data_IF_213402492675
#
_entry.id   IF_213402492675
#
_cell.length_a   1.000
_cell.length_b   1.000
_cell.length_c   1.000
_cell.angle_alpha   90.00
_cell.angle_beta   90.00
_cell.angle_gamma   90.00
#
_symmetry.space_group_name_H-M   'P 1'
#
loop_
_entity.id
_entity.type
_entity.pdbx_description
1 polymer ?
#
# COMPACT_ATOMS: atom_id res chain seq x y z
N UNK A 1 19.28 -3.97 -2.40
CA UNK A 1 18.98 -2.86 -1.28
C UNK A 1 17.13 -3.12 -1.16
N UNK A 2 16.87 -3.86 -0.22
CA UNK A 2 15.90 -3.97 0.30
C UNK A 2 15.39 -2.59 0.87
N UNK A 3 14.48 -2.26 0.63
CA UNK A 3 14.12 -1.45 1.20
C UNK A 3 13.26 -1.80 1.87
N UNK A 4 13.26 -1.78 3.56
CA UNK A 4 12.39 -2.34 4.67
C UNK A 4 10.65 -1.40 4.24
N UNK A 5 10.17 -1.73 3.05
CA UNK A 5 9.00 -1.27 2.74
C UNK A 5 8.04 -1.55 4.09
N UNK A 6 7.06 -0.71 4.89
CA UNK A 6 6.02 -1.45 5.76
C UNK A 6 5.38 -2.17 4.64
N UNK A 7 5.32 -3.69 4.94
CA UNK A 7 4.84 -4.50 3.91
C UNK A 7 2.93 -4.24 4.21
N UNK A 8 2.40 -4.11 3.14
CA UNK A 8 0.83 -4.33 3.62
C UNK A 8 0.61 -5.62 4.55
N UNK A 9 0.98 -6.90 3.74
CA UNK A 9 1.21 -8.55 4.26
C UNK A 9 1.35 -8.12 5.85
N UNK A 10 2.19 -7.21 6.76
CA UNK A 10 2.44 -7.39 8.09
C UNK A 10 0.95 -6.81 8.75
N UNK A 11 0.49 -5.42 8.02
CA UNK A 11 -0.84 -5.18 8.75
C UNK A 11 -2.18 -6.05 8.52
N UNK A 12 -1.63 -7.04 7.55
CA UNK A 12 -2.76 -8.07 7.57
C UNK A 12 -2.86 -9.41 7.04
N UNK A 13 -1.83 -10.19 8.41
CA UNK A 13 -0.71 -11.43 7.89
C UNK A 13 -2.01 -12.68 7.70
N UNK A 14 -3.13 -12.43 7.49
CA UNK A 14 -4.38 -13.28 7.55
C UNK A 14 -4.74 -13.11 5.78
N UNK A 15 -4.49 -12.69 5.65
CA UNK A 15 -4.82 -11.98 3.80
C UNK A 15 -3.94 -12.08 3.30
N UNK A 16 -1.98 -12.43 3.96
CA UNK A 16 -0.68 -12.40 2.98
C UNK A 16 -0.71 -13.14 1.51
N UNK A 17 -1.46 -14.29 1.84
CA UNK A 17 -2.03 -14.99 0.54
C UNK A 17 -2.43 -13.94 -0.56
N UNK A 18 -3.78 -13.68 0.18
CA UNK A 18 -4.85 -13.19 -1.22
C UNK A 18 -4.11 -12.27 -1.48
N UNK A 19 -3.40 -11.23 -0.61
CA UNK A 19 -2.52 -10.41 -1.22
C UNK A 19 -1.45 -10.64 -2.54
N UNK A 20 -0.79 -11.70 -1.85
CA UNK A 20 0.28 -12.17 -3.37
C UNK A 20 -0.51 -12.55 -4.64
N UNK A 21 -1.53 -13.22 -4.29
CA UNK A 21 -2.53 -14.12 -5.70
C UNK A 21 -3.27 -12.62 -6.14
N UNK A 22 -3.48 -11.65 -5.88
CA UNK A 22 -4.18 -10.35 -6.72
C UNK A 22 -2.71 -9.59 -6.88
N UNK A 23 -1.52 -9.46 -6.09
CA UNK A 23 -0.15 -9.10 -6.91
C UNK A 23 -0.31 -9.69 -8.15
N UNK A 24 -0.33 -10.61 -8.28
CA UNK A 24 0.13 -11.46 -9.34
C UNK A 24 -0.68 -11.50 -10.76
N UNK A 25 -1.92 -11.64 -10.34
CA UNK A 25 -3.19 -11.98 -10.78
C UNK A 25 -4.08 -10.53 -11.35
N UNK A 26 -3.70 -9.76 -10.83
CA UNK A 26 -4.19 -8.27 -11.06
C UNK A 26 -3.24 -7.22 -11.20
N UNK A 27 -3.02 -6.79 -12.17
CA UNK A 27 -1.94 -5.80 -12.55
C UNK A 27 -2.45 -4.56 -11.71
N UNK A 28 -3.61 -3.91 -11.69
CA UNK A 28 -4.25 -3.08 -10.85
C UNK A 28 -3.26 -2.76 -9.57
N UNK A 29 -3.80 -4.40 -8.80
CA UNK A 29 -3.24 -4.34 -7.51
C UNK A 29 -1.72 -4.18 -7.52
N UNK A 30 -1.11 -4.53 -8.57
CA UNK A 30 0.27 -4.64 -8.04
C UNK A 30 0.54 -3.33 -8.11
N UNK A 31 0.31 -2.55 -9.08
CA UNK A 31 0.98 -0.92 -9.81
C UNK A 31 0.29 0.06 -8.30
N UNK A 32 -0.69 -0.59 -7.71
CA UNK A 32 -1.49 0.05 -6.28
C UNK A 32 -0.68 -0.21 -4.98
N UNK A 33 -0.19 -1.00 -5.03
CA UNK A 33 0.96 -1.83 -3.99
C UNK A 33 2.04 -0.86 -4.31
N UNK A 34 2.91 -0.92 -5.61
CA UNK A 34 4.37 -0.23 -5.65
C UNK A 34 3.87 1.37 -5.65
N UNK A 35 2.93 2.10 -6.14
CA UNK A 35 2.79 3.25 -5.75
C UNK A 35 2.58 3.95 -4.07
N UNK A 36 1.59 2.86 -3.64
CA UNK A 36 1.55 2.99 -1.93
C UNK A 36 3.23 2.26 -1.45
N UNK A 37 3.87 2.31 -1.90
CA UNK A 37 5.16 1.87 -1.08
C UNK A 37 6.33 3.05 -1.89
N UNK A 38 6.11 3.07 -3.22
CA UNK A 38 7.17 4.38 -3.65
C UNK A 38 6.38 5.61 -2.24
N UNK A 39 5.23 6.33 -2.84
CA UNK A 39 4.19 7.22 -1.62
C UNK A 39 5.09 7.50 -0.19
N UNK A 40 5.24 6.20 0.48
CA UNK A 40 5.59 5.56 2.05
C UNK A 40 6.68 6.44 2.11
N UNK A 41 7.83 5.60 1.29
CA UNK A 41 9.02 5.93 1.14
C UNK A 41 9.45 7.54 1.03
N UNK A 42 8.34 7.94 0.17
CA UNK A 42 8.69 9.50 -0.03
C UNK A 42 8.20 10.56 1.06
N UNK A 43 7.02 9.74 2.12
CA UNK A 43 6.69 10.71 3.37
C UNK A 43 8.13 10.04 4.13
N UNK A 44 8.78 8.93 4.09
CA UNK A 44 9.72 9.09 4.96
C UNK A 44 10.83 9.58 4.92
N UNK A 45 11.38 10.21 3.79
CA UNK A 45 12.23 10.95 3.25
C UNK A 45 11.86 12.28 3.46
N UNK A 46 10.76 12.54 3.52
CA UNK A 46 10.22 14.03 3.84
C UNK A 46 10.43 14.45 5.48
N UNK A 47 9.73 13.35 6.05
CA UNK A 47 10.03 13.01 7.33
C UNK A 47 11.04 13.15 7.91
N UNK A 48 12.03 12.53 7.48
CA UNK A 48 13.47 12.14 7.56
C UNK A 48 14.81 13.78 7.71
N UNK A 49 13.87 14.62 7.00
CA UNK A 49 14.54 16.02 6.41
C UNK A 49 15.48 16.01 5.60
N UNK A 50 15.86 14.82 4.64
CA UNK A 50 15.91 14.48 3.01
C UNK A 50 15.28 15.35 1.88
N UNK A 51 14.06 15.45 2.20
CA UNK A 51 13.63 16.26 1.10
C UNK A 51 12.57 17.27 1.73
N UNK A 52 13.12 18.63 1.33
CA UNK A 52 12.43 19.76 1.96
C UNK A 52 11.21 20.38 1.43
N UNK A 53 9.81 19.42 1.67
CA UNK A 53 8.67 19.59 1.68
C UNK A 53 7.85 20.02 1.80
N UNK A 54 7.21 21.07 1.68
CA UNK A 54 5.58 21.89 2.35
C UNK A 54 4.88 21.10 3.39
N UNK A 55 4.21 21.86 4.28
CA UNK A 55 3.19 20.70 4.93
C UNK A 55 1.99 20.24 4.28
N UNK A 56 1.73 21.51 3.51
CA UNK A 56 -0.07 21.03 2.47
C UNK A 56 1.12 19.85 1.94
N UNK A 57 1.98 19.28 1.11
CA UNK A 57 2.01 18.52 0.01
C UNK A 57 2.37 17.20 0.93
N UNK A 58 3.26 17.04 1.94
CA UNK A 58 2.95 16.12 2.70
C UNK A 58 1.29 15.68 3.86
N UNK A 59 0.79 16.54 3.60
CA UNK A 59 -0.97 16.74 3.69
C UNK A 59 -1.48 15.64 3.19
N UNK A 60 -1.10 16.52 2.05
CA UNK A 60 -1.56 15.49 0.53
C UNK A 60 -1.02 14.09 0.22
N UNK A 61 -0.03 14.16 0.33
CA UNK A 61 0.68 12.24 0.73
C UNK A 61 0.29 11.67 1.29
N UNK A 62 0.12 12.74 2.90
CA UNK A 62 -0.52 11.07 3.76
C UNK A 62 -2.19 11.17 3.56
N UNK A 63 -2.93 12.32 3.21
CA UNK A 63 -4.14 11.83 2.52
C UNK A 63 -4.14 10.38 1.42
N UNK A 64 -3.31 10.61 0.24
CA UNK A 64 -2.86 9.52 -0.70
C UNK A 64 -2.50 8.35 -0.06
N UNK A 65 -2.02 8.13 0.91
CA UNK A 65 -1.57 7.04 1.40
C UNK A 65 -2.62 6.29 2.07
N UNK A 66 -3.67 7.19 2.86
CA UNK A 66 -4.78 6.13 3.40
C UNK A 66 -5.87 5.98 2.94
N UNK A 67 -6.17 6.43 1.12
CA UNK A 67 -6.61 6.40 0.39
C UNK A 67 -6.29 4.90 -0.75
N UNK A 68 -5.00 4.63 -0.85
CA UNK A 68 -4.68 3.87 -1.28
C UNK A 68 -4.81 2.33 -0.48
N UNK A 69 -4.52 2.60 1.04
CA UNK A 69 -5.04 1.64 2.03
C UNK A 69 -5.86 1.28 1.97
N UNK A 70 -6.85 2.08 1.53
CA UNK A 70 -8.44 1.89 1.91
C UNK A 70 -8.66 0.67 0.25
N UNK A 71 -8.22 1.74 -0.62
CA UNK A 71 -8.74 0.64 -1.87
C UNK A 71 -8.16 -0.58 -2.11
N UNK A 72 -6.76 -1.09 -1.37
CA UNK A 72 -5.99 -2.47 -1.05
C UNK A 72 -6.79 -3.06 -0.37
N UNK A 73 -7.15 -2.43 1.00
CA UNK A 73 -8.10 -3.25 1.72
C UNK A 73 -9.02 -3.89 1.33
N UNK A 74 -10.11 -3.04 0.53
CA UNK A 74 -11.47 -3.01 -0.06
C UNK A 74 -11.20 -3.79 -1.24
N UNK A 75 -10.42 -4.19 -2.08
CA UNK A 75 -9.73 -5.31 -3.27
C UNK A 75 -9.21 -6.09 -2.31
N UNK A 76 -8.81 -6.70 -1.22
CA UNK A 76 -8.04 -7.50 -0.06
C UNK A 76 -9.09 -8.16 0.44
N UNK A 77 -10.51 -7.46 0.97
CA UNK A 77 -11.64 -8.07 1.27
C UNK A 77 -12.68 -8.46 -0.03
N UNK A 78 -12.27 -7.99 -0.73
CA UNK A 78 -12.93 -8.68 -1.99
C UNK A 78 -12.50 -10.09 -2.67
N UNK A 79 -11.35 -10.24 -3.03
CA UNK A 79 -10.49 -11.33 -3.39
C UNK A 79 -10.53 -12.85 -1.71
N UNK A 80 -10.98 -11.62 -0.86
CA UNK A 80 -10.84 -12.95 0.54
C UNK A 80 -12.61 -13.29 1.09
N UNK A 81 -13.21 -13.04 0.50
CA UNK A 81 -14.57 -12.72 0.18
C UNK A 81 -15.30 -13.62 -0.82
N UNK A 82 -14.35 -13.58 -2.12
CA UNK A 82 -14.44 -14.58 -2.62
C UNK A 82 -14.25 -16.02 -2.62
N UNK A 83 -12.80 -16.00 -1.80
CA UNK A 83 -11.96 -17.30 -1.48
C UNK A 83 -13.18 -18.40 -0.43
N UNK A 84 -14.30 -17.73 0.32
CA UNK A 84 -15.39 -18.72 0.75
C UNK A 84 -16.52 -19.21 0.57
N UNK A 85 -16.65 -18.62 -1.21
CA UNK A 85 -17.97 -18.83 -1.74
C UNK A 85 -18.00 -19.83 -2.61
N UNK A 86 -16.69 -20.56 -3.21
CA UNK A 86 -16.17 -21.16 -4.26
C UNK A 86 -16.34 -22.84 -3.43
#
# INVERSE_FOLDING_TARGET
MHVDTHPLSKDFPEMSEALQRLRQTDAGFSRLIESYEVLDKRICRVEGGTESMDDLQLNALKQERVVMKDDIARQLRKAFGNARTG
#
